data_IF_351082210667
#
_entry.id   IF_351082210667
#
_cell.length_a   1.000
_cell.length_b   1.000
_cell.length_c   1.000
_cell.angle_alpha   90.00
_cell.angle_beta   90.00
_cell.angle_gamma   90.00
#
_symmetry.space_group_name_H-M   'P 1'
#
loop_
_entity.id
_entity.type
_entity.pdbx_description
1 polymer ?
#
# COMPACT_ATOMS: atom_id res chain seq x y z
N UNK A 1 -6.74 -27.74 -13.05
CA UNK A 1 -6.02 -26.57 -12.57
C UNK A 1 -5.36 -26.93 -11.55
N UNK A 2 -4.06 -27.32 -11.17
CA UNK A 2 -3.53 -27.54 -9.90
C UNK A 2 -2.88 -26.55 -9.59
N UNK A 3 -3.31 -26.38 -8.04
CA UNK A 3 -2.26 -25.37 -7.11
C UNK A 3 -1.37 -25.61 -6.78
N UNK A 4 0.20 -24.86 -6.94
CA UNK A 4 1.67 -25.38 -6.71
C UNK A 4 1.44 -24.68 -4.99
N UNK A 5 1.83 -25.57 -4.75
CA UNK A 5 2.07 -24.88 -3.25
C UNK A 5 3.75 -25.27 -3.02
N UNK A 6 4.50 -24.59 -2.69
CA UNK A 6 5.87 -24.52 -1.96
C UNK A 6 5.93 -24.42 -0.51
N UNK A 7 6.22 -25.86 0.03
CA UNK A 7 6.93 -25.59 1.32
C UNK A 7 8.42 -25.26 1.81
N UNK A 8 8.88 -23.79 2.30
CA UNK A 8 10.14 -23.37 2.73
C UNK A 8 10.35 -24.55 3.97
N UNK A 9 11.70 -25.37 3.39
CA UNK A 9 12.41 -26.04 5.06
C UNK A 9 13.54 -25.78 4.52
N UNK A 10 14.23 -25.10 5.08
CA UNK A 10 15.68 -25.18 5.35
C UNK A 10 16.02 -25.46 6.79
N UNK A 11 16.66 -27.07 7.16
CA UNK A 11 16.88 -27.51 7.89
C UNK A 11 18.35 -27.95 7.73
N UNK A 12 19.45 -27.11 8.34
CA UNK A 12 20.80 -27.96 8.21
C UNK A 12 21.36 -28.21 9.70
N UNK A 13 21.09 -29.36 10.03
CA UNK A 13 21.85 -30.02 11.03
C UNK A 13 23.27 -30.60 10.47
N UNK A 14 24.19 -30.83 10.52
CA UNK A 14 25.15 -31.82 9.76
C UNK A 14 26.38 -31.14 10.58
N UNK A 15 26.85 -31.22 11.77
CA UNK A 15 28.71 -31.28 12.66
C UNK A 15 29.30 -32.16 12.28
N UNK A 16 30.19 -31.58 12.32
CA UNK A 16 31.79 -32.44 12.64
C UNK A 16 33.20 -31.59 12.37
N UNK A 17 33.75 -30.79 12.70
CA UNK A 17 34.73 -31.58 13.67
C UNK A 17 35.95 -31.63 13.27
N UNK A 18 36.88 -30.50 13.88
CA UNK A 18 38.47 -30.40 13.70
C UNK A 18 38.78 -29.78 14.02
N UNK A 19 39.18 -30.12 15.77
CA UNK A 19 40.16 -29.31 16.18
C UNK A 19 41.40 -28.81 16.02
N UNK A 20 41.46 -27.47 15.76
CA UNK A 20 43.00 -26.69 15.91
C UNK A 20 42.86 -25.30 16.93
N UNK A 21 43.44 -26.34 18.05
CA UNK A 21 43.03 -25.07 19.28
C UNK A 21 44.21 -24.61 19.23
N UNK A 22 44.74 -23.09 19.37
CA UNK A 22 45.51 -21.82 19.40
C UNK A 22 45.01 -21.36 20.89
N UNK A 23 46.10 -20.91 21.77
CA UNK A 23 45.89 -20.40 23.16
C UNK A 23 45.32 -19.21 22.79
N UNK A 24 44.07 -18.45 23.68
CA UNK A 24 44.14 -17.16 23.92
C UNK A 24 45.11 -16.56 24.78
N UNK A 25 45.62 -15.53 23.99
CA UNK A 25 46.29 -14.60 24.17
C UNK A 25 45.67 -12.89 24.26
N UNK A 26 44.94 -13.26 25.90
CA UNK A 26 44.51 -11.52 26.07
C UNK A 26 45.82 -11.09 25.98
N UNK A 27 45.74 -10.04 25.99
CA UNK A 27 46.94 -8.91 26.31
C UNK A 27 45.87 -7.78 27.40
N UNK A 28 46.20 -8.46 28.44
CA UNK A 28 46.21 -7.34 30.04
C UNK A 28 46.09 -5.83 28.85
N UNK A 29 45.18 -4.83 29.54
CA UNK A 29 45.38 -3.39 29.27
C UNK A 29 43.96 -3.05 29.69
N UNK A 30 43.26 -3.34 30.74
CA UNK A 30 42.85 -2.06 31.52
C UNK A 30 43.44 -0.73 31.54
N UNK A 31 43.10 -0.10 30.96
CA UNK A 31 43.10 1.17 30.98
C UNK A 31 41.77 2.17 30.94
N UNK A 32 40.99 2.60 31.81
CA UNK A 32 39.57 2.94 32.35
C UNK A 32 38.95 4.36 31.35
N UNK A 33 39.84 4.24 29.99
CA UNK A 33 39.34 5.31 29.08
C UNK A 33 39.26 4.75 28.06
N UNK A 34 38.17 5.68 27.64
CA UNK A 34 37.61 5.83 26.22
C UNK A 34 36.26 4.15 26.17
N UNK A 35 35.86 3.85 26.87
CA UNK A 35 34.48 3.28 26.27
C UNK A 35 33.16 4.20 25.79
N UNK A 36 33.71 4.74 24.63
CA UNK A 36 32.99 5.15 24.06
C UNK A 36 32.67 3.94 23.32
N UNK A 37 31.61 3.88 23.29
CA UNK A 37 30.08 2.89 22.73
C UNK A 37 30.13 3.36 21.37
N UNK A 38 30.33 2.89 20.10
CA UNK A 38 30.52 3.74 19.01
C UNK A 38 29.10 4.51 18.58
N UNK A 39 29.08 5.58 18.86
CA UNK A 39 27.27 6.15 18.38
C UNK A 39 26.73 5.89 16.62
N UNK A 40 28.01 5.62 16.16
CA UNK A 40 28.06 5.58 14.83
C UNK A 40 26.87 4.19 14.15
N UNK A 41 26.57 3.15 14.61
CA UNK A 41 26.08 2.40 14.83
C UNK A 41 24.45 3.05 15.08
N UNK A 42 24.37 3.55 16.00
CA UNK A 42 22.97 4.07 16.20
C UNK A 42 22.42 5.43 15.26
N UNK A 43 23.61 6.01 15.07
CA UNK A 43 22.98 6.81 13.63
C UNK A 43 22.48 6.29 12.36
N UNK A 44 23.82 5.22 12.42
CA UNK A 44 23.56 4.06 10.90
C UNK A 44 22.16 4.02 11.00
N UNK A 45 21.36 2.88 11.93
CA UNK A 45 19.83 2.70 12.29
C UNK A 45 19.41 3.36 12.08
N UNK A 46 19.34 4.85 12.97
CA UNK A 46 18.43 5.64 12.64
C UNK A 46 17.79 5.94 11.52
N UNK A 47 19.01 6.61 10.58
CA UNK A 47 18.97 6.50 9.08
C UNK A 47 18.25 5.55 8.38
N UNK A 48 18.50 4.05 8.58
CA UNK A 48 17.91 2.83 8.20
C UNK A 48 16.46 3.39 8.46
N UNK A 49 15.73 3.32 10.02
CA UNK A 49 14.80 3.55 10.05
C UNK A 49 13.92 4.62 9.02
N UNK A 50 14.28 5.73 9.33
CA UNK A 50 14.28 7.04 8.12
C UNK A 50 13.84 6.15 7.09
N UNK A 51 14.69 5.41 6.12
CA UNK A 51 15.30 5.20 4.44
C UNK A 51 13.71 4.35 4.80
N UNK A 52 13.29 3.17 5.44
CA UNK A 52 12.34 2.19 5.65
C UNK A 52 10.61 3.10 5.85
N UNK A 53 10.62 4.05 6.73
CA UNK A 53 9.57 5.14 6.97
C UNK A 53 9.53 5.76 5.52
N UNK A 54 10.04 6.54 4.90
CA UNK A 54 10.11 7.39 3.65
C UNK A 54 9.42 6.48 2.92
N UNK A 55 10.30 4.91 2.43
CA UNK A 55 9.72 4.08 1.44
C UNK A 55 7.82 3.58 1.88
N UNK A 56 7.75 3.75 3.36
CA UNK A 56 6.36 3.18 3.17
C UNK A 56 5.74 4.45 3.43
N UNK A 57 6.01 5.17 3.26
CA UNK A 57 5.49 6.82 2.96
C UNK A 57 4.95 7.11 2.12
N UNK A 58 6.00 6.73 1.11
CA UNK A 58 5.92 7.13 -1.16
C UNK A 58 4.79 6.09 -1.18
N UNK A 59 4.97 4.91 -0.90
CA UNK A 59 3.98 4.05 -1.33
C UNK A 59 2.50 3.94 -1.04
N UNK A 60 2.27 4.30 0.74
CA UNK A 60 0.75 4.83 1.12
C UNK A 60 0.33 6.49 -0.04
N UNK A 61 1.14 6.71 0.05
CA UNK A 61 0.84 7.95 -1.17
C UNK A 61 0.58 7.92 -2.51
N UNK A 62 1.28 6.77 -3.09
CA UNK A 62 0.96 6.82 -4.19
C UNK A 62 -0.41 5.38 -4.34
N UNK A 63 -0.80 4.63 -3.35
CA UNK A 63 -2.09 4.28 -3.30
C UNK A 63 -3.34 4.81 -3.13
N UNK A 64 -2.99 6.12 -1.93
CA UNK A 64 -4.09 6.97 -2.08
C UNK A 64 -4.24 8.06 -3.42
N UNK A 65 -2.78 8.10 -4.89
CA UNK A 65 -3.44 8.81 -5.47
C UNK A 65 -4.13 7.34 -6.33
N UNK A 66 -3.98 6.24 -6.91
CA UNK A 66 -4.52 5.16 -7.47
C UNK A 66 -6.19 5.07 -6.73
N UNK A 67 -6.10 5.15 -5.45
CA UNK A 67 -7.66 5.02 -5.66
C UNK A 67 -8.23 6.41 -5.63
N UNK A 68 -7.68 7.48 -5.44
CA UNK A 68 -8.62 8.70 -6.64
C UNK A 68 -8.99 8.94 -7.75
N UNK A 69 -7.79 8.38 -8.56
CA UNK A 69 -7.91 8.27 -9.78
C UNK A 69 -9.44 6.99 -10.04
N UNK A 70 -9.29 5.75 -9.69
CA UNK A 70 -10.36 4.15 -10.33
C UNK A 70 -11.34 4.68 -9.30
N UNK A 71 -11.78 5.75 -8.23
CA UNK A 71 -13.06 6.46 -7.36
C UNK A 71 -13.47 7.22 -8.43
N UNK A 72 -12.58 8.08 -9.70
CA UNK A 72 -13.27 9.29 -10.72
C UNK A 72 -13.64 8.34 -11.34
N UNK A 73 -13.31 7.19 -12.08
CA UNK A 73 -13.61 6.40 -13.30
C UNK A 73 -14.64 5.48 -13.01
N UNK A 74 -14.95 4.84 -11.62
CA UNK A 74 -16.11 4.26 -11.91
C UNK A 74 -17.26 5.63 -11.28
N UNK A 75 -16.98 6.66 -10.66
CA UNK A 75 -18.05 7.46 -10.11
C UNK A 75 -18.71 8.30 -12.10
N UNK A 76 -17.91 7.97 -12.94
CA UNK A 76 -17.71 8.50 -14.41
C UNK A 76 -18.83 7.25 -15.23
N UNK A 77 -18.09 5.98 -14.90
CA UNK A 77 -19.06 4.84 -15.54
C UNK A 77 -20.57 5.09 -14.96
N UNK A 78 -20.35 4.83 -13.58
CA UNK A 78 -22.02 5.00 -12.66
C UNK A 78 -22.91 6.35 -13.65
N UNK A 79 -22.28 7.57 -13.99
CA UNK A 79 -22.49 8.67 -14.40
C UNK A 79 -23.14 8.00 -15.68
N UNK A 80 -22.67 7.48 -16.95
CA UNK A 80 -22.75 6.52 -18.29
C UNK A 80 -23.66 6.04 -18.01
N UNK A 81 -23.92 5.00 -17.07
CA UNK A 81 -24.74 3.84 -17.13
C UNK A 81 -26.09 4.29 -16.55
N UNK A 82 -26.26 5.79 -15.60
CA UNK A 82 -27.58 6.42 -15.49
C UNK A 82 -28.36 6.91 -16.38
N UNK A 83 -27.43 7.55 -17.72
CA UNK A 83 -27.39 8.44 -18.61
C UNK A 83 -28.04 7.12 -20.08
N UNK A 84 -27.28 5.96 -20.31
CA UNK A 84 -27.47 4.90 -20.72
C UNK A 84 -29.12 4.43 -20.26
N UNK A 85 -29.22 4.41 -19.20
CA UNK A 85 -30.69 3.81 -18.72
C UNK A 85 -31.97 4.58 -18.88
N UNK A 86 -31.49 6.07 -19.02
CA UNK A 86 -32.45 7.13 -18.71
C UNK A 86 -33.40 7.57 -20.44
N UNK A 87 -32.04 7.07 -20.96
CA UNK A 87 -32.02 7.49 -22.99
C UNK A 87 -33.12 6.07 -22.94
N UNK A 88 -31.91 4.88 -23.24
CA UNK A 88 -33.08 3.99 -23.39
C UNK A 88 -34.74 3.88 -23.07
N UNK A 89 -35.06 4.09 -21.87
CA UNK A 89 -36.28 3.94 -21.26
C UNK A 89 -37.25 5.64 -22.28
N UNK A 90 -36.38 6.22 -22.83
CA UNK A 90 -37.12 7.30 -23.25
C UNK A 90 -37.21 6.68 -24.65
N UNK A 91 -36.39 6.01 -25.30
CA UNK A 91 -36.61 5.95 -26.45
C UNK A 91 -37.64 4.44 -26.44
N UNK A 92 -37.62 3.99 -25.53
CA UNK A 92 -38.64 2.40 -25.75
C UNK A 92 -40.01 3.12 -25.49
N UNK A 93 -40.00 4.20 -25.09
CA UNK A 93 -40.75 4.66 -24.63
C UNK A 93 -42.10 5.37 -26.00
N UNK A 94 -40.71 5.93 -26.70
CA UNK A 94 -41.01 7.03 -28.22
C UNK A 94 -41.88 5.08 -29.42
N UNK A 95 -40.92 4.20 -29.25
CA UNK A 95 -41.17 3.23 -29.93
C UNK A 95 -42.36 2.37 -29.82
N UNK A 96 -42.94 2.55 -28.53
CA UNK A 96 -44.20 1.98 -28.10
C UNK A 96 -45.10 3.20 -28.63
N UNK A 97 -45.54 4.41 -28.31
CA UNK A 97 -46.03 5.20 -29.12
C UNK A 97 -46.06 5.02 -30.62
N UNK A 98 -45.13 4.68 -30.89
CA UNK A 98 -44.93 4.78 -32.51
C UNK A 98 -45.79 3.55 -33.06
N UNK A 99 -46.03 2.36 -32.18
CA UNK A 99 -46.16 0.80 -32.58
C UNK A 99 -45.09 0.19 -33.09
N UNK A 100 -43.94 0.63 -33.33
CA UNK A 100 -42.68 -0.26 -33.78
C UNK A 100 -42.25 -0.95 -32.67
N UNK A 101 -42.78 -2.38 -31.91
CA UNK A 101 -42.68 -3.91 -31.35
C UNK A 101 -41.29 -3.36 -31.21
N UNK A 102 -40.62 -4.38 -32.37
CA UNK A 102 -39.17 -4.76 -32.32
C UNK A 102 -38.61 -3.65 -31.69
N UNK A 103 -38.83 -2.41 -32.55
CA UNK A 103 -37.74 -1.32 -31.52
C UNK A 103 -37.87 -0.74 -30.13
N UNK A 104 -39.27 -1.13 -29.66
CA UNK A 104 -39.22 -1.05 -28.54
C UNK A 104 -38.52 -2.19 -27.63
N UNK A 105 -38.58 -3.59 -28.27
CA UNK A 105 -38.04 -4.43 -27.62
C UNK A 105 -36.81 -4.78 -27.48
N UNK A 106 -35.73 -3.94 -28.77
CA UNK A 106 -34.37 -3.82 -28.86
C UNK A 106 -34.00 -2.75 -27.42
N UNK A 107 -34.77 -1.44 -27.02
CA UNK A 107 -34.68 -0.79 -26.09
C UNK A 107 -34.57 -1.13 -24.87
N UNK A 108 -36.16 -2.04 -24.94
CA UNK A 108 -35.70 -2.92 -23.34
C UNK A 108 -34.54 -3.47 -22.69
N UNK A 109 -34.28 -4.13 -24.03
CA UNK A 109 -32.63 -4.73 -23.55
C UNK A 109 -31.78 -4.39 -23.26
N UNK A 110 -31.87 -2.92 -24.27
CA UNK A 110 -30.35 -2.13 -23.57
C UNK A 110 -30.80 -1.56 -22.59
N UNK A 111 -32.10 -0.62 -21.99
CA UNK A 111 -32.21 -0.50 -21.01
C UNK A 111 -31.95 -1.51 -19.72
N UNK A 112 -32.30 -2.75 -20.12
CA UNK A 112 -32.12 -4.19 -18.70
C UNK A 112 -30.49 -4.27 -18.73
N UNK A 113 -29.78 -3.94 -19.27
CA UNK A 113 -27.89 -4.09 -19.74
C UNK A 113 -27.90 -2.79 -18.85
N UNK A 114 -28.46 -1.71 -18.85
CA UNK A 114 -27.91 -0.22 -18.31
C UNK A 114 -28.25 -0.70 -16.93
N UNK A 115 -29.00 -1.00 -16.59
CA UNK A 115 -29.94 -1.20 -15.33
C UNK A 115 -28.15 -2.16 -14.23
N UNK A 116 -28.12 -3.05 -15.02
CA UNK A 116 -26.97 -3.84 -14.80
C UNK A 116 -25.77 -3.51 -14.46
N UNK A 117 -25.41 -2.83 -15.51
CA UNK A 117 -23.85 -1.39 -15.59
C UNK A 117 -24.27 -0.75 -14.74
N UNK A 118 -25.29 0.05 -14.23
CA UNK A 118 -25.42 0.95 -13.01
C UNK A 118 -25.33 0.13 -11.50
N UNK A 119 -25.64 -0.81 -11.41
CA UNK A 119 -25.62 -1.60 -10.37
C UNK A 119 -23.93 -2.03 -10.36
N UNK A 120 -23.29 -2.58 -11.12
CA UNK A 120 -22.28 -3.15 -11.20
C UNK A 120 -21.12 -1.77 -10.73
N UNK A 121 -21.12 -0.72 -11.58
CA UNK A 121 -20.51 0.41 -11.15
C UNK A 121 -20.80 1.19 -10.11
N UNK A 122 -21.92 1.05 -9.12
CA UNK A 122 -22.07 1.81 -7.98
C UNK A 122 -21.46 0.59 -7.01
N UNK A 123 -21.70 -0.79 -7.45
CA UNK A 123 -20.38 -1.36 -6.60
C UNK A 123 -19.10 -1.26 -6.72
N UNK A 124 -18.80 -0.61 -7.94
CA UNK A 124 -17.12 -0.22 -7.47
C UNK A 124 -16.88 0.85 -6.86
N UNK A 125 -17.95 2.27 -7.19
CA UNK A 125 -17.93 2.99 -6.40
C UNK A 125 -17.82 3.34 -4.85
N UNK A 126 -18.48 2.31 -4.31
CA UNK A 126 -18.32 2.35 -2.98
C UNK A 126 -17.42 1.23 -2.52
N UNK A 127 -16.53 0.30 -3.47
CA UNK A 127 -15.63 -0.01 -3.00
C UNK A 127 -14.38 0.91 -3.03
N UNK A 128 -14.17 1.32 -4.09
CA UNK A 128 -13.05 2.23 -4.19
C UNK A 128 -13.01 3.65 -3.31
N UNK A 129 -13.95 3.86 -3.06
CA UNK A 129 -14.10 4.88 -1.77
C UNK A 129 -14.10 4.35 -0.40
N UNK A 130 -14.44 3.76 -0.33
CA UNK A 130 -13.63 3.03 1.09
C UNK A 130 -12.14 2.49 1.47
N UNK A 131 -11.58 1.86 0.53
CA UNK A 131 -10.16 1.55 0.09
C UNK A 131 -9.42 2.90 -0.47
N UNK A 132 -10.08 4.16 -0.72
CA UNK A 132 -9.56 5.35 -0.79
C UNK A 132 -9.55 6.02 0.59
N UNK A 133 -10.03 5.67 1.46
CA UNK A 133 -10.57 6.44 3.16
C UNK A 133 -9.22 5.43 3.98
N UNK A 134 -9.46 3.73 3.77
CA UNK A 134 -7.95 3.15 4.45
C UNK A 134 -7.05 3.54 3.76
N UNK A 135 -6.91 3.78 2.48
CA UNK A 135 -5.38 4.65 1.88
C UNK A 135 -5.23 6.06 2.98
N UNK A 136 -5.69 6.46 2.90
CA UNK A 136 -5.60 8.05 3.57
C UNK A 136 -5.07 7.37 4.92
N UNK A 137 -5.72 6.66 5.95
CA UNK A 137 -5.50 6.80 6.97
C UNK A 137 -4.25 5.94 7.07
N UNK A 138 -3.60 4.82 6.20
CA UNK A 138 -2.40 4.28 6.02
C UNK A 138 -1.31 5.30 5.64
N UNK A 139 -1.82 6.33 4.98
CA UNK A 139 -0.70 7.58 4.63
C UNK A 139 -0.18 8.34 6.15
N UNK A 140 -1.24 8.50 6.41
CA UNK A 140 -1.84 9.24 7.55
C UNK A 140 -0.66 8.59 9.06
N UNK A 141 -0.78 7.18 9.07
CA UNK A 141 0.44 6.43 10.02
C UNK A 141 1.76 6.62 9.52
N UNK A 142 1.71 6.35 7.93
CA UNK A 142 2.77 6.16 7.30
C UNK A 142 3.77 7.41 7.61
N UNK A 143 3.11 8.71 7.57
CA UNK A 143 3.74 10.02 7.72
C UNK A 143 4.19 10.19 8.96
N UNK A 144 3.17 9.82 10.47
CA UNK A 144 3.75 9.92 12.01
C UNK A 144 4.61 9.20 12.07
N UNK A 145 5.13 8.01 11.32
CA UNK A 145 6.00 6.90 11.62
C UNK A 145 7.17 7.91 10.79
N UNK A 146 7.64 8.74 10.10
CA UNK A 146 8.29 8.86 9.05
C UNK A 146 8.87 10.11 9.90
N UNK A 147 8.07 10.88 10.52
CA UNK A 147 7.99 12.44 11.36
C UNK A 147 8.59 11.38 12.72
N UNK A 148 8.98 10.55 13.19
CA UNK A 148 8.94 9.73 14.93
C UNK A 148 10.83 9.13 14.19
N UNK A 149 10.74 8.55 12.52
CA UNK A 149 12.08 8.14 12.27
C UNK A 149 12.80 9.38 12.51
N UNK A 150 12.91 10.14 11.98
CA UNK A 150 13.34 11.14 11.60
C UNK A 150 13.69 12.30 12.78
N UNK A 151 12.44 12.31 13.95
CA UNK A 151 12.91 12.86 15.14
C UNK A 151 14.09 11.89 15.99
N UNK A 152 14.03 10.72 15.97
CA UNK A 152 14.88 9.65 16.51
C UNK A 152 16.06 9.81 16.45
N UNK A 153 16.23 9.91 14.87
CA UNK A 153 17.91 10.26 13.92
C UNK A 153 17.84 11.23 14.61
N UNK A 154 17.51 12.89 14.46
CA UNK A 154 17.63 14.32 14.90
C UNK A 154 18.65 14.10 16.68
N UNK A 155 17.61 13.35 17.30
CA UNK A 155 18.32 13.00 18.58
C UNK A 155 19.29 12.31 18.98
N UNK A 156 19.65 11.47 18.15
CA UNK A 156 20.50 10.41 17.72
C UNK A 156 22.19 11.33 17.63
N UNK A 157 21.57 12.22 16.30
CA UNK A 157 22.86 12.96 16.03
C UNK A 157 22.99 14.27 17.01
N UNK A 158 22.20 14.70 17.79
CA UNK A 158 22.75 15.85 19.25
C UNK A 158 22.92 15.24 19.86
N UNK A 159 22.79 13.97 19.95
CA UNK A 159 23.70 12.94 21.10
C UNK A 159 25.14 12.88 20.82
N UNK A 160 25.72 12.43 19.73
CA UNK A 160 26.95 12.28 18.68
C UNK A 160 27.61 13.75 19.11
N UNK A 161 26.84 15.19 18.84
CA UNK A 161 27.41 16.34 18.36
C UNK A 161 28.00 16.89 19.88
N UNK A 162 27.08 16.90 20.95
CA UNK A 162 27.62 17.05 22.40
C UNK A 162 28.73 15.99 23.37
N UNK A 163 28.98 14.68 22.34
CA UNK A 163 29.93 13.99 23.10
C UNK A 163 31.17 14.41 21.93
N UNK A 164 31.19 14.99 20.83
CA UNK A 164 32.00 15.68 20.19
C UNK A 164 32.91 17.47 20.81
N UNK A 165 32.06 17.65 21.31
CA UNK A 165 32.37 18.90 22.01
C UNK A 165 32.91 18.92 22.94
#
# INVERSE_FOLDING_TARGET
MRLKLLPATLLLAGTIGSADARPITSPAGTGPDDAITPLTPLIALADRDVLEARTTEREAAARVRHYAAVTMIAERDLQTARVERDVSLANQQTAIVAGDEPTADAWFLRHSKALLDERAALGRVLLYRAERDIARTDLKRATKSLEYAMAKLERAQRAVARLQA
#
